data_IF_112816183762
#
_entry.id   IF_112816183762
#
_cell.length_a   1.000
_cell.length_b   1.000
_cell.length_c   1.000
_cell.angle_alpha   90.00
_cell.angle_beta   90.00
_cell.angle_gamma   90.00
#
_symmetry.space_group_name_H-M   'P 1'
#
loop_
_entity.id
_entity.type
_entity.pdbx_description
1 polymer ?
#
# COMPACT_ATOMS: atom_id res chain seq x y z
N UNK A 1 3.38 -5.11 20.80
CA UNK A 1 4.74 -5.64 20.31
C UNK A 1 3.83 -4.61 18.93
N UNK A 2 5.24 -3.82 18.36
CA UNK A 2 4.98 -3.55 16.75
C UNK A 2 6.00 -4.38 16.50
N UNK A 3 5.90 -4.67 14.60
CA UNK A 3 5.84 -5.23 13.84
C UNK A 3 6.25 -4.08 12.77
N UNK A 4 7.44 -4.08 12.13
CA UNK A 4 8.08 -2.85 11.84
C UNK A 4 9.27 -3.89 10.61
N UNK A 5 8.22 -4.85 10.23
CA UNK A 5 8.80 -5.03 8.86
C UNK A 5 7.00 -5.69 7.85
N UNK A 6 7.37 -6.94 7.16
CA UNK A 6 6.18 -7.37 6.35
C UNK A 6 4.93 -7.29 7.49
N UNK A 7 3.93 -5.76 7.00
CA UNK A 7 2.58 -5.80 7.95
C UNK A 7 1.68 -6.94 7.90
N UNK A 8 1.85 -8.00 6.92
CA UNK A 8 0.96 -9.29 6.86
C UNK A 8 1.42 -10.21 7.96
N UNK A 9 2.35 -9.86 8.27
CA UNK A 9 2.48 -10.77 9.87
C UNK A 9 1.63 -10.12 11.25
N UNK A 10 1.79 -9.01 11.37
CA UNK A 10 0.73 -8.70 11.79
C UNK A 10 -0.57 -8.60 11.74
N UNK A 11 -0.78 -8.77 9.90
CA UNK A 11 -2.35 -8.82 9.99
C UNK A 11 -3.45 -10.26 9.99
N UNK A 12 -1.87 -11.56 9.53
CA UNK A 12 -2.67 -12.57 9.41
C UNK A 12 -2.35 -13.64 10.72
N UNK A 13 -1.06 -13.18 11.39
CA UNK A 13 -0.57 -13.68 12.56
C UNK A 13 -1.16 -12.93 13.65
N UNK A 14 -1.63 -11.76 14.17
CA UNK A 14 -1.40 -10.94 14.92
C UNK A 14 -2.59 -11.34 16.76
N UNK A 15 -3.09 -12.75 15.52
CA UNK A 15 -3.91 -13.37 17.39
C UNK A 15 -3.30 -14.85 17.09
N UNK A 16 -2.34 -14.86 16.90
CA UNK A 16 -1.61 -16.10 17.55
C UNK A 16 -0.62 -15.90 18.68
N UNK A 17 -0.91 -14.94 18.92
CA UNK A 17 0.13 -14.79 20.10
C UNK A 17 -0.80 -13.63 21.60
N UNK A 18 -0.86 -14.52 23.22
CA UNK A 18 -1.31 -13.67 23.61
C UNK A 18 -1.11 -11.99 24.32
N UNK A 19 0.09 -11.66 23.41
CA UNK A 19 -0.11 -9.92 23.33
C UNK A 19 -0.71 -9.68 22.26
N UNK A 20 -0.73 -8.51 21.39
CA UNK A 20 -0.80 -8.56 20.05
C UNK A 20 0.00 -7.77 19.51
N UNK A 21 0.18 -8.16 18.23
CA UNK A 21 1.01 -7.78 17.23
C UNK A 21 0.62 -7.02 15.96
N UNK A 22 0.94 -5.36 16.14
CA UNK A 22 0.20 -4.14 15.71
C UNK A 22 1.17 -4.04 14.96
N UNK A 23 0.80 -3.28 13.89
CA UNK A 23 1.37 -2.73 12.33
C UNK A 23 1.80 -1.35 13.22
N UNK A 24 2.44 -0.50 12.54
CA UNK A 24 3.27 0.24 12.75
C UNK A 24 1.94 1.61 12.73
N UNK A 25 1.10 1.35 11.70
CA UNK A 25 -0.13 2.75 11.55
C UNK A 25 -1.10 2.19 12.67
N UNK A 26 -1.33 1.09 13.27
CA UNK A 26 -2.60 0.20 14.53
C UNK A 26 -1.72 1.18 15.60
N UNK A 27 -0.42 1.27 15.98
CA UNK A 27 0.42 1.69 16.94
C UNK A 27 0.37 3.18 16.70
N UNK A 28 0.41 3.70 15.68
CA UNK A 28 0.03 5.36 16.54
C UNK A 28 -1.45 5.12 16.14
N UNK A 29 -2.56 4.91 15.74
CA UNK A 29 -4.02 4.72 16.13
C UNK A 29 -4.27 4.72 17.97
N UNK A 30 -3.37 3.13 18.17
CA UNK A 30 -3.81 2.97 19.62
C UNK A 30 -2.78 4.04 20.34
N UNK A 31 -1.59 4.45 20.29
CA UNK A 31 -1.01 6.23 20.66
C UNK A 31 -2.12 7.24 20.53
N UNK A 32 -2.83 7.51 20.01
CA UNK A 32 -3.82 8.43 19.60
C UNK A 32 -3.02 9.84 18.70
N UNK A 33 -1.84 9.43 18.10
CA UNK A 33 -0.96 10.54 17.10
C UNK A 33 -2.28 10.46 16.25
N UNK A 34 -3.02 9.29 15.79
CA UNK A 34 -3.74 9.69 14.24
C UNK A 34 -5.01 8.97 15.11
N UNK A 35 -5.98 9.71 13.73
CA UNK A 35 -7.52 8.81 13.38
C UNK A 35 -7.08 7.45 12.89
N UNK A 36 -8.06 6.36 13.12
CA UNK A 36 -8.27 5.21 11.77
C UNK A 36 -8.87 5.84 10.86
N UNK A 37 -8.33 5.47 9.80
CA UNK A 37 -8.24 5.54 8.49
C UNK A 37 -9.02 4.64 7.58
N UNK A 38 -10.08 4.68 6.53
CA UNK A 38 -10.25 4.18 6.04
C UNK A 38 -10.34 4.55 4.00
N UNK A 39 -9.03 3.62 3.27
CA UNK A 39 -8.94 2.26 3.27
C UNK A 39 -8.28 2.01 4.82
N UNK A 40 -8.32 0.73 5.25
CA UNK A 40 -7.15 0.17 6.04
C UNK A 40 -5.26 0.58 5.23
N UNK A 41 -4.96 1.56 5.47
CA UNK A 41 -3.58 1.77 4.38
C UNK A 41 -2.61 0.69 4.30
N UNK A 42 -2.37 0.85 3.47
CA UNK A 42 -1.24 -0.40 2.99
C UNK A 42 -0.27 0.30 2.50
N UNK A 43 0.37 1.27 3.04
CA UNK A 43 1.37 1.66 2.47
C UNK A 43 2.97 2.08 3.31
N UNK A 44 3.11 0.95 3.85
CA UNK A 44 4.33 0.69 4.61
C UNK A 44 5.51 0.90 3.75
N UNK A 45 5.85 0.28 2.34
CA UNK A 45 6.32 0.42 1.96
C UNK A 45 6.65 1.38 0.13
N UNK A 46 5.17 2.13 0.55
CA UNK A 46 5.11 3.48 -0.50
C UNK A 46 5.80 4.51 -0.70
N UNK A 47 6.31 4.90 -1.48
CA UNK A 47 7.11 5.82 -1.95
C UNK A 47 6.69 7.48 -1.66
N UNK A 48 5.69 7.38 -2.11
CA UNK A 48 4.39 8.42 -0.85
C UNK A 48 4.33 7.80 0.06
N UNK A 49 4.63 8.26 1.02
CA UNK A 49 4.10 8.26 2.62
C UNK A 49 2.82 8.65 3.36
N UNK A 50 1.80 8.17 3.44
CA UNK A 50 0.73 8.78 4.03
C UNK A 50 0.32 9.26 5.32
N UNK A 51 2.11 9.00 5.88
CA UNK A 51 2.39 9.74 7.19
C UNK A 51 3.19 8.91 8.04
N UNK A 52 4.03 9.46 9.47
CA UNK A 52 5.12 8.80 9.99
C UNK A 52 5.39 7.68 10.56
N UNK A 53 3.72 6.69 10.87
CA UNK A 53 3.91 5.46 10.83
C UNK A 53 4.77 4.59 9.44
N UNK A 54 4.74 5.23 8.33
CA UNK A 54 5.50 4.17 7.47
C UNK A 54 7.06 5.07 6.92
N UNK A 55 7.99 3.66 6.78
CA UNK A 55 9.36 3.60 5.96
C UNK A 55 9.56 5.16 6.01
N UNK A 56 9.53 5.34 4.51
CA UNK A 56 9.35 6.27 3.64
C UNK A 56 8.89 7.78 4.15
N UNK A 57 8.65 7.59 5.23
CA UNK A 57 8.05 9.37 6.04
C UNK A 57 9.00 10.39 5.39
N UNK A 58 8.90 11.30 5.16
CA UNK A 58 9.49 12.71 4.64
C UNK A 58 10.51 12.02 4.11
N UNK A 59 10.77 11.36 2.86
CA UNK A 59 11.75 10.77 1.86
C UNK A 59 11.30 11.72 0.76
N UNK A 60 9.83 11.75 0.57
CA UNK A 60 9.12 12.33 -0.81
C UNK A 60 9.50 13.73 -1.31
N UNK A 61 10.62 14.00 -0.16
CA UNK A 61 11.02 15.79 -0.19
C UNK A 61 12.62 15.85 -0.90
N UNK A 62 13.09 14.69 -1.40
CA UNK A 62 14.33 14.82 -2.07
C UNK A 62 13.55 15.77 -3.50
N UNK A 63 13.80 16.83 -3.76
CA UNK A 63 13.88 17.71 -4.74
C UNK A 63 14.32 16.36 -5.96
N UNK A 64 14.13 15.88 -6.74
CA UNK A 64 14.98 15.51 -8.11
C UNK A 64 15.64 16.37 -8.55
N UNK A 65 16.93 16.54 -8.07
CA UNK A 65 17.84 17.72 -8.67
C UNK A 65 17.13 17.62 -10.18
N UNK A 66 17.39 19.18 -10.67
CA UNK A 66 17.16 19.17 -12.27
C UNK A 66 18.53 18.57 -12.61
N UNK A 67 18.65 18.09 -13.50
CA UNK A 67 19.75 17.36 -14.42
C UNK A 67 20.71 16.28 -13.99
N UNK A 68 20.54 14.79 -14.27
CA UNK A 68 21.52 14.35 -15.35
C UNK A 68 20.28 14.19 -16.61
N UNK A 69 21.38 14.75 -17.94
CA UNK A 69 21.43 14.81 -19.49
C UNK A 69 21.38 13.00 -19.43
N UNK A 70 20.33 11.92 -19.82
CA UNK A 70 19.96 10.98 -20.08
C UNK A 70 21.03 10.78 -21.11
N UNK A 71 21.76 10.11 -20.88
CA UNK A 71 23.02 9.10 -21.87
C UNK A 71 21.58 7.93 -22.73
N UNK A 72 21.82 8.41 -24.53
CA UNK A 72 20.70 8.04 -24.75
C UNK A 72 20.79 6.52 -24.85
N UNK A 73 19.17 6.03 -24.74
CA UNK A 73 18.50 4.96 -24.95
C UNK A 73 17.54 4.80 -26.24
N UNK A 74 18.01 4.12 -27.14
CA UNK A 74 17.48 4.37 -28.53
C UNK A 74 16.21 4.22 -28.46
N UNK A 75 15.20 5.04 -29.70
CA UNK A 75 14.15 5.39 -29.67
C UNK A 75 13.89 4.23 -30.19
N UNK A 76 12.91 3.51 -29.25
CA UNK A 76 11.97 2.81 -29.24
C UNK A 76 10.18 3.31 -29.65
N UNK A 77 9.51 3.49 -30.67
CA UNK A 77 8.17 4.17 -31.00
C UNK A 77 7.26 3.36 -30.41
N UNK A 78 6.30 3.51 -29.35
CA UNK A 78 5.33 3.07 -29.18
C UNK A 78 4.34 4.21 -28.79
N UNK A 79 3.47 4.51 -29.87
CA UNK A 79 2.40 5.07 -29.78
C UNK A 79 0.92 4.90 -28.90
N UNK A 80 0.57 5.18 -27.37
CA UNK A 80 -0.43 5.24 -27.19
C UNK A 80 -1.16 6.10 -26.41
N UNK A 81 -1.83 6.29 -25.54
CA UNK A 81 -3.02 8.00 -26.09
C UNK A 81 -3.19 8.46 -24.51
N UNK A 82 -3.62 9.63 -23.97
CA UNK A 82 -3.63 10.51 -22.60
C UNK A 82 -5.11 9.45 -22.06
N UNK A 83 -4.92 9.64 -20.99
CA UNK A 83 -5.70 8.88 -19.56
C UNK A 83 -7.07 9.31 -19.69
N UNK A 84 -7.54 7.84 -19.88
CA UNK A 84 -9.08 8.04 -19.34
C UNK A 84 -9.65 6.18 -19.81
N UNK A 85 -8.81 5.78 -18.00
CA UNK A 85 -9.74 4.03 -18.35
C UNK A 85 -10.70 3.81 -17.00
N UNK A 86 -11.55 3.37 -17.62
CA UNK A 86 -13.14 3.16 -16.84
C UNK A 86 -12.26 1.75 -16.36
N UNK A 87 -12.61 1.51 -14.91
CA UNK A 87 -12.31 -0.02 -14.27
C UNK A 87 -13.31 -0.98 -15.02
N UNK A 88 -13.84 -1.09 -16.30
CA UNK A 88 -14.33 -2.13 -16.60
C UNK A 88 -13.53 -3.24 -17.53
N UNK A 89 -13.04 -4.12 -16.37
CA UNK A 89 -13.22 -5.48 -16.56
C UNK A 89 -11.88 -6.16 -15.18
N UNK A 90 -12.53 -5.88 -13.66
CA UNK A 90 -12.01 -6.82 -13.15
C UNK A 90 -12.31 -7.96 -13.23
N UNK A 91 -12.07 -8.58 -13.72
CA UNK A 91 -12.22 -10.37 -13.92
C UNK A 91 -11.98 -10.81 -12.04
N UNK A 92 -12.74 -11.23 -11.26
CA UNK A 92 -12.88 -11.57 -9.97
C UNK A 92 -13.92 -12.58 -10.64
N UNK A 93 -13.52 -14.11 -11.03
CA UNK A 93 -14.10 -14.98 -11.32
C UNK A 93 -15.66 -15.15 -10.05
N UNK A 94 -16.78 -15.04 -10.66
CA UNK A 94 -17.75 -15.39 -10.08
C UNK A 94 -18.07 -16.94 -9.95
N UNK A 95 -17.62 -17.27 -8.37
CA UNK A 95 -18.05 -18.95 -7.91
C UNK A 95 -19.43 -18.57 -7.46
N UNK A 96 -20.54 -18.69 -8.62
CA UNK A 96 -21.51 -19.01 -8.49
C UNK A 96 -21.81 -20.12 -6.92
N UNK A 97 -22.04 -19.90 -5.74
CA UNK A 97 -22.69 -20.43 -4.65
C UNK A 97 -23.98 -20.49 -5.31
N UNK A 98 -24.53 -21.98 -5.13
CA UNK A 98 -25.38 -22.86 -5.01
C UNK A 98 -26.33 -22.98 -3.72
N UNK A 99 -27.67 -22.33 -3.60
CA UNK A 99 -28.05 -22.28 -2.13
C UNK A 99 -28.31 -24.35 -1.91
N UNK A 100 -27.85 -24.11 -0.78
CA UNK A 100 -28.10 -25.25 -0.26
C UNK A 100 -29.43 -25.29 0.37
N UNK A 101 -30.14 -26.84 -0.04
CA UNK A 101 -31.12 -27.35 1.00
C UNK A 101 -32.72 -26.81 0.90
N UNK A 102 -33.67 -27.16 1.05
CA UNK A 102 -34.21 -27.72 2.17
C UNK A 102 -33.70 -29.66 2.27
#
# INVERSE_FOLDING_TARGET
WVQVACPRLSIDWGTAFPKPLLTPYEAAVALRDISWQQPYPMDFYAGSSLGPWTVNHGQDRRPHAPGRPARGKVQEESTHPPSAVTCEDCSCRDEKVAPLAP
#
